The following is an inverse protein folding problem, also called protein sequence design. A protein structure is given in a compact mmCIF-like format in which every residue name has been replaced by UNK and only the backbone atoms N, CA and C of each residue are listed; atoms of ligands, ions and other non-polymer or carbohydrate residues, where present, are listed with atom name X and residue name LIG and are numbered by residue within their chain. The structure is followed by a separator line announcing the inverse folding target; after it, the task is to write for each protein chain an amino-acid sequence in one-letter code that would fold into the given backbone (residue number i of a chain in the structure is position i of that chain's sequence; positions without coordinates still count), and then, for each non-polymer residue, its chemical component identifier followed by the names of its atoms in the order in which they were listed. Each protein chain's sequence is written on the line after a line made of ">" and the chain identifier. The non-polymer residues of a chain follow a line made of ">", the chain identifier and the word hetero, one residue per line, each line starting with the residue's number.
data_IF_117261064386
#
_entry.id   IF_117261064386
#
_cell.length_a   1.000
_cell.length_b   1.000
_cell.length_c   1.000
_cell.angle_alpha   90.00
_cell.angle_beta   90.00
_cell.angle_gamma   90.00
#
_symmetry.space_group_name_H-M   'P 1'
#
loop_
_entity.id
_entity.type
_entity.pdbx_description
1 polymer ?
#
# COMPACT_ATOMS: atom_id res chain seq x y z
N UNK A 1 -11.34 3.87 1.19
CA UNK A 1 -11.67 3.10 1.93
C UNK A 1 -10.54 3.53 2.79
N UNK A 2 -10.32 3.69 4.58
CA UNK A 2 -9.16 3.89 5.00
C UNK A 2 -9.03 2.51 5.98
N UNK A 3 -7.44 2.32 5.91
CA UNK A 3 -6.40 1.03 6.37
C UNK A 3 -5.84 1.96 7.45
N UNK A 4 -5.56 1.67 8.25
CA UNK A 4 -4.71 1.89 9.16
C UNK A 4 -3.45 1.35 10.30
N UNK A 5 -2.38 1.23 10.05
CA UNK A 5 -1.06 0.46 10.52
C UNK A 5 -0.75 1.53 11.86
N UNK A 6 -0.20 0.75 13.09
CA UNK A 6 0.44 2.03 13.94
C UNK A 6 1.25 0.98 14.42
N UNK A 7 2.29 1.92 14.00
CA UNK A 7 3.77 1.66 14.27
C UNK A 7 4.45 1.83 15.20
N UNK A 8 5.05 1.64 16.18
CA UNK A 8 6.07 2.14 17.39
C UNK A 8 6.51 3.51 17.03
N UNK A 9 7.21 3.82 18.24
CA UNK A 9 8.48 4.95 18.23
C UNK A 9 9.53 5.03 17.70
N UNK A 10 10.12 3.34 17.90
CA UNK A 10 11.41 3.77 17.29
C UNK A 10 11.78 2.96 16.20
N UNK A 11 10.41 3.71 15.59
CA UNK A 11 10.52 3.69 13.59
C UNK A 11 11.42 5.16 13.36
N UNK A 12 12.09 5.49 12.48
CA UNK A 12 12.35 6.31 11.92
C UNK A 12 11.43 6.44 10.50
N UNK A 13 11.11 7.84 9.73
CA UNK A 13 10.07 7.85 8.85
C UNK A 13 11.21 7.54 7.76
N UNK A 14 11.87 7.40 7.43
CA UNK A 14 12.87 7.42 6.05
C UNK A 14 12.52 5.58 6.28
N UNK A 15 12.98 4.72 7.52
CA UNK A 15 12.90 3.19 7.66
C UNK A 15 11.21 2.83 7.19
N UNK A 16 10.48 3.81 8.02
CA UNK A 16 9.24 3.24 7.42
C UNK A 16 8.77 3.19 5.72
N UNK A 17 9.07 4.28 5.00
CA UNK A 17 9.23 4.41 3.94
C UNK A 17 9.64 3.69 2.92
N UNK A 18 11.16 2.97 3.55
CA UNK A 18 11.66 1.48 2.55
C UNK A 18 10.91 0.54 2.78
N UNK A 19 10.55 0.55 4.08
CA UNK A 19 9.74 -1.02 4.39
C UNK A 19 8.71 -0.72 3.42
N UNK A 20 7.88 0.30 3.24
CA UNK A 20 6.71 0.42 2.70
C UNK A 20 7.00 -0.35 1.54
N UNK A 21 8.15 1.22 0.54
CA UNK A 21 8.19 0.54 -0.61
C UNK A 21 8.30 -0.93 -1.13
N UNK A 22 9.39 -1.17 -0.41
CA UNK A 22 9.84 -2.88 -0.81
C UNK A 22 8.49 -3.84 -0.34
N UNK A 23 7.52 -3.69 0.59
CA UNK A 23 6.50 -4.80 0.92
C UNK A 23 5.63 -4.11 -0.74
N UNK A 24 5.06 -3.14 -1.24
CA UNK A 24 4.65 -2.81 -2.29
C UNK A 24 5.24 -3.28 -3.88
N UNK A 25 6.49 -3.12 -3.72
CA UNK A 25 7.30 -3.88 -4.79
C UNK A 25 6.96 -5.47 -4.71
N UNK A 26 7.38 -5.68 -3.22
CA UNK A 26 6.74 -7.45 -3.65
C UNK A 26 5.74 -8.06 -4.09
N UNK A 27 4.14 -7.23 -3.51
CA UNK A 27 2.72 -6.91 -3.94
C UNK A 27 2.62 -6.86 -5.69
N UNK A 28 3.98 -5.95 -5.96
CA UNK A 28 3.79 -5.86 -7.28
C UNK A 28 3.82 -6.63 -8.55
N UNK A 29 4.69 -8.05 -7.93
CA UNK A 29 4.39 -9.18 -8.59
C UNK A 29 3.07 -9.64 -9.59
N UNK A 30 1.53 -8.92 -9.23
CA UNK A 30 0.48 -9.36 -9.79
C UNK A 30 -0.33 -8.09 -9.90
N UNK A 31 -0.09 -6.97 -10.47
CA UNK A 31 -0.76 -5.80 -10.71
C UNK A 31 0.42 -4.30 -10.52
N UNK A 32 1.78 -4.32 -10.04
CA UNK A 32 2.44 -2.96 -10.44
C UNK A 32 1.32 -1.46 -10.41
N UNK A 33 1.61 -1.47 -9.18
CA UNK A 33 1.58 -0.80 -8.13
C UNK A 33 2.36 0.75 -8.94
N UNK A 34 2.37 1.92 -9.47
CA UNK A 34 2.78 2.99 -9.96
C UNK A 34 3.26 4.06 -8.74
N UNK A 35 3.89 3.93 -7.52
CA UNK A 35 4.17 5.12 -6.64
C UNK A 35 4.72 6.38 -6.73
N UNK A 36 4.06 7.57 -6.82
CA UNK A 36 4.54 8.80 -6.96
C UNK A 36 4.40 9.39 -5.64
N UNK A 37 5.89 9.87 -4.70
CA UNK A 37 5.85 10.91 -3.77
C UNK A 37 5.15 12.32 -4.32
N UNK A 38 4.05 12.22 -3.87
CA UNK A 38 2.93 13.50 -3.46
C UNK A 38 3.46 14.93 -2.71
N UNK A 39 4.19 14.39 -1.34
CA UNK A 39 4.85 14.97 -0.19
C UNK A 39 5.51 14.40 0.76
N UNK A 40 6.70 15.00 1.47
CA UNK A 40 7.61 13.96 2.19
C UNK A 40 7.13 12.74 3.18
N UNK A 41 5.85 12.53 3.10
CA UNK A 41 5.11 11.75 4.03
C UNK A 41 3.84 10.93 3.19
N UNK A 42 3.65 11.28 2.12
CA UNK A 42 2.45 11.02 1.08
C UNK A 42 2.90 10.18 -0.18
N UNK A 43 2.18 9.49 -0.82
CA UNK A 43 2.33 8.61 -1.86
C UNK A 43 1.00 8.23 -2.48
N UNK A 44 0.93 8.71 -3.71
CA UNK A 44 0.20 8.18 -4.35
C UNK A 44 0.75 7.24 -4.94
N UNK A 45 -0.37 5.66 -5.13
CA UNK A 45 -0.28 4.76 -5.94
C UNK A 45 -1.45 4.17 -6.95
N UNK A 46 -0.65 4.11 -8.02
CA UNK A 46 -1.92 3.95 -9.26
C UNK A 46 -1.78 2.71 -10.18
N UNK A 47 -2.52 1.54 -10.44
CA UNK A 47 -2.53 0.79 -10.77
C UNK A 47 -3.01 1.00 -12.69
N UNK A 48 -2.00 1.27 -13.01
CA UNK A 48 -2.33 1.50 -14.83
C UNK A 48 -2.48 0.32 -15.89
N UNK A 49 -2.80 0.72 -17.29
CA UNK A 49 -3.55 -0.24 -17.84
C UNK A 49 -2.46 -0.93 -18.63
N UNK A 50 -0.73 -0.77 -18.85
CA UNK A 50 0.44 -0.52 -19.84
C UNK A 50 0.91 -1.31 -19.04
N UNK A 51 0.78 -2.78 -19.46
CA UNK A 51 2.14 -3.64 -19.39
C UNK A 51 1.38 -4.88 -20.01
N UNK A 52 1.49 -5.63 -21.24
CA UNK A 52 1.54 -7.10 -21.36
C UNK A 52 1.80 -8.00 -20.21
N UNK A 53 1.16 -8.19 -19.44
CA UNK A 53 0.85 -9.69 -18.50
C UNK A 53 0.57 -11.19 -19.25
N UNK A 54 1.68 -11.79 -18.62
CA UNK A 54 1.96 -13.26 -18.95
C UNK A 54 0.76 -13.97 -18.41
N UNK A 55 0.15 -13.61 -17.24
CA UNK A 55 -1.19 -13.93 -16.68
C UNK A 55 -2.22 -12.79 -16.63
N UNK A 56 -3.44 -13.69 -17.10
CA UNK A 56 -4.57 -13.24 -17.26
C UNK A 56 -4.76 -12.18 -15.50
N UNK A 57 -4.34 -10.83 -15.93
CA UNK A 57 -4.26 -9.88 -14.98
C UNK A 57 -5.58 -9.54 -15.34
N UNK A 58 -6.33 -9.26 -14.10
CA UNK A 58 -7.81 -8.99 -14.36
C UNK A 58 -7.51 -7.40 -15.18
N UNK A 59 -8.32 -7.21 -16.77
CA UNK A 59 -7.74 -6.42 -17.24
C UNK A 59 -8.84 -5.46 -16.79
N UNK A 60 -7.40 -4.30 -16.66
CA UNK A 60 -7.95 -2.84 -16.12
C UNK A 60 -8.59 -2.84 -14.49
N UNK A 61 -7.60 -2.77 -13.89
CA UNK A 61 -8.19 -2.96 -12.62
C UNK A 61 -7.24 -1.28 -12.01
N UNK A 62 -7.68 -0.64 -12.33
CA UNK A 62 -7.43 0.97 -12.36
C UNK A 62 -8.41 1.29 -10.95
N UNK A 63 -6.94 1.12 -9.71
CA UNK A 63 -7.65 1.84 -8.56
C UNK A 63 -6.55 2.94 -8.58
N UNK A 64 -6.80 3.89 -7.69
CA UNK A 64 -5.75 4.82 -6.90
C UNK A 64 -6.02 4.47 -4.98
N UNK A 65 -4.41 4.75 -4.26
CA UNK A 65 -4.54 4.61 -3.31
C UNK A 65 -3.27 5.61 -2.99
N UNK A 66 -3.76 6.57 -2.11
CA UNK A 66 -3.36 7.57 -0.51
C UNK A 66 -2.54 6.82 0.01
N UNK A 67 -1.91 7.00 0.01
CA UNK A 67 -0.80 5.98 1.30
C UNK A 67 0.13 7.32 2.01
N UNK A 68 -0.48 8.04 3.57
CA UNK A 68 0.41 8.41 4.00
C UNK A 68 1.09 8.10 5.71
N UNK A 69 1.99 8.77 5.78
CA UNK A 69 3.10 8.59 7.09
C UNK A 69 2.51 9.66 7.97
N UNK A 70 1.37 9.63 9.11
CA UNK A 70 1.29 10.68 10.28
C UNK A 70 2.38 10.42 11.70
N UNK A 71 3.13 11.32 11.57
CA UNK A 71 4.20 11.37 12.93
C UNK A 71 3.23 11.43 14.18
N UNK A 72 3.27 10.61 15.45
CA UNK A 72 3.28 11.36 16.69
C UNK A 72 4.14 11.12 17.72
N UNK A 73 3.99 11.85 18.98
CA UNK A 73 4.71 11.48 19.97
C UNK A 73 5.08 10.01 20.26
N UNK A 74 3.51 9.46 20.48
CA UNK A 74 4.01 7.88 20.85
C UNK A 74 3.43 6.94 19.61
N UNK A 75 4.64 7.13 18.75
CA UNK A 75 4.34 6.48 17.28
C UNK A 75 3.93 6.89 16.00
N UNK A 76 4.25 6.18 14.97
CA UNK A 76 3.90 6.72 13.48
C UNK A 76 2.53 6.02 13.27
N UNK A 77 1.59 6.60 12.38
CA UNK A 77 0.72 5.46 11.57
C UNK A 77 0.69 5.64 9.85
N UNK A 78 0.49 4.30 9.33
CA UNK A 78 0.37 4.39 8.01
C UNK A 78 -1.34 4.13 7.96
N UNK A 79 -1.75 5.71 7.26
CA UNK A 79 -2.83 5.45 6.53
C UNK A 79 -2.97 5.18 5.01
N UNK A 80 -3.47 4.10 4.38
CA UNK A 80 -4.03 3.60 3.13
C UNK A 80 -5.24 4.09 2.65
N UNK A 81 -5.27 5.01 1.85
CA UNK A 81 -7.03 5.34 1.62
C UNK A 81 -7.00 4.70 -0.15
N UNK A 82 -7.63 4.13 0.04
CA UNK A 82 -7.77 3.65 -1.31
C UNK A 82 -9.08 3.74 -1.87
N UNK A 83 -9.22 4.38 -3.15
CA UNK A 83 -10.50 4.13 -4.06
C UNK A 83 -10.88 3.00 -4.74
N UNK A 84 -12.07 2.49 -4.27
CA UNK A 84 -12.17 1.07 -5.74
C UNK A 84 -13.08 2.11 -6.42
N UNK A 85 -12.32 2.70 -7.19
CA UNK A 85 -12.55 3.66 -8.64
C UNK A 85 -13.96 3.98 -8.40
N UNK A 86 -13.67 5.49 -8.50
CA UNK A 86 -15.23 5.83 -8.85
C UNK A 86 -15.69 6.10 -10.51
N UNK A 87 -14.99 5.48 -11.40
CA UNK A 87 -14.50 5.90 -12.59
C UNK A 87 -14.93 4.91 -13.52
N UNK A 88 -14.66 3.43 -13.73
CA UNK A 88 -14.25 2.26 -14.36
C UNK A 88 -15.91 1.17 -14.17
N UNK A 89 -15.88 0.66 -15.16
CA UNK A 89 -16.55 -0.07 -15.32
C UNK A 89 -15.90 -1.66 -15.11
N UNK A 90 -15.73 -1.91 -13.83
CA UNK A 90 -15.03 -2.83 -12.82
C UNK A 90 -16.27 -3.65 -12.36
N UNK A 91 -17.16 -4.91 -12.69
CA UNK A 91 -17.85 -5.22 -12.35
C UNK A 91 -17.86 -6.00 -10.98
N UNK A 92 -18.66 -6.12 -10.06
CA UNK A 92 -18.72 -6.85 -8.31
C UNK A 92 -17.11 -7.37 -8.44
N UNK A 93 -16.53 -8.50 -8.99
CA UNK A 93 -15.95 -9.15 -9.45
C UNK A 93 -14.32 -8.42 -9.06
N UNK A 94 -14.35 -7.26 -9.72
CA UNK A 94 -13.18 -6.58 -9.46
C UNK A 94 -13.33 -5.73 -8.62
N UNK A 95 -14.19 -5.21 -8.26
CA UNK A 95 -14.03 -4.68 -6.61
C UNK A 95 -13.95 -5.71 -5.37
N UNK A 96 -13.85 -6.69 -5.63
CA UNK A 96 -13.20 -7.98 -4.77
C UNK A 96 -12.09 -8.45 -4.69
N UNK A 97 -11.46 -8.12 -5.96
CA UNK A 97 -9.91 -8.17 -5.90
C UNK A 97 -9.28 -7.25 -5.71
N UNK A 98 -9.39 -5.82 -6.07
CA UNK A 98 -9.17 -5.01 -5.19
C UNK A 98 -9.18 -4.96 -3.36
N UNK A 99 -10.00 -4.66 -3.09
CA UNK A 99 -10.68 -5.25 -1.74
C UNK A 99 -9.28 -6.41 -0.66
N UNK A 100 -9.61 -7.55 -1.94
CA UNK A 100 -8.25 -8.67 -1.18
C UNK A 100 -7.22 -8.00 -1.50
N UNK A 101 -6.50 -7.15 -2.56
CA UNK A 101 -5.01 -6.70 -2.39
C UNK A 101 -4.98 -5.88 -1.20
N UNK A 102 -5.92 -4.87 -0.89
CA UNK A 102 -5.13 -3.93 -0.16
C UNK A 102 -5.34 -4.33 1.20
N UNK A 103 -6.31 -5.50 1.58
CA UNK A 103 -6.23 -5.95 2.85
C UNK A 103 -5.35 -7.02 2.99
N UNK A 104 -4.55 -7.89 1.69
CA UNK A 104 -2.92 -8.81 2.45
C UNK A 104 -2.30 -7.79 2.07
N UNK A 105 -1.95 -6.67 1.45
CA UNK A 105 -1.13 -5.69 1.77
C UNK A 105 -1.04 -5.17 3.15
N UNK A 106 -2.15 -4.75 3.73
CA UNK A 106 -2.54 -4.47 4.94
C UNK A 106 -2.10 -5.39 6.17
N UNK A 107 -2.30 -7.08 5.73
CA UNK A 107 -1.63 -7.79 6.47
C UNK A 107 -0.12 -8.00 6.78
N UNK A 108 0.19 -7.81 5.52
CA UNK A 108 1.78 -7.71 5.37
C UNK A 108 2.69 -6.51 6.15
N UNK A 109 2.20 -5.02 5.63
CA UNK A 109 1.95 -3.99 6.44
C UNK A 109 2.34 -4.32 7.99
N UNK A 110 0.98 -4.53 8.65
CA UNK A 110 1.20 -4.97 10.64
C UNK A 110 2.06 -5.92 10.69
N UNK A 111 2.23 -6.89 9.79
CA UNK A 111 3.28 -7.72 10.27
C UNK A 111 4.59 -7.50 10.25
N UNK A 112 4.43 -6.48 9.61
CA UNK A 112 6.29 -5.82 9.91
C UNK A 112 6.30 -4.12 11.05
N UNK A 113 5.45 -3.25 10.68
CA UNK A 113 5.41 -2.46 11.02
C UNK A 113 4.72 -1.89 12.51
N UNK A 114 4.07 -3.37 12.84
CA UNK A 114 3.34 -2.96 13.95
C UNK A 114 4.60 -3.98 15.38
N UNK A 115 5.58 -4.20 14.96
CA UNK A 115 6.56 -4.64 15.76
C UNK A 115 7.76 -3.43 15.97
N UNK A 116 8.30 -3.29 16.98
CA UNK A 116 9.35 -2.33 17.02
C UNK A 116 10.57 -2.78 16.07
N UNK A 117 11.05 -1.82 15.93
CA UNK A 117 12.04 -1.78 14.55
C UNK A 117 13.64 -2.29 14.88
N UNK A 118 13.48 -2.34 16.79
CA UNK A 118 14.51 -2.71 17.80
C UNK A 118 14.54 -4.49 17.40
N UNK A 119 13.07 -5.04 17.04
CA UNK A 119 13.43 -6.12 16.65
C UNK A 119 13.51 -6.95 15.26
N UNK A 120 13.99 -6.33 15.02
CA UNK A 120 15.01 -6.38 13.56
C UNK A 120 16.49 -6.50 13.43
N UNK A 121 17.04 -5.96 14.54
CA UNK A 121 18.34 -5.36 14.79
C UNK A 121 18.45 -6.91 15.15
N UNK A 122 19.12 -7.71 14.46
CA UNK A 122 20.03 -8.85 14.87
C UNK A 122 21.52 -8.72 15.01
#
# INVERSE_FOLDING_TARGET
>A
MILTVNIPPDWENDNIKQVFKSIIAGYNMYGEITLSETSPNEFEGVCGKNRKSLVPVPAKMQYKAIFKIESGSNGSKLLTDYEEGKKLKIGKLGKKFIKIYFESLQTAFKAVLEKPFSSFKE
#
